data_IF_969039114137
#
_entry.id   IF_969039114137
#
_cell.length_a   1.000
_cell.length_b   1.000
_cell.length_c   1.000
_cell.angle_alpha   90.00
_cell.angle_beta   90.00
_cell.angle_gamma   90.00
#
_symmetry.space_group_name_H-M   'P 1'
#
loop_
_entity.id
_entity.type
_entity.pdbx_description
1 polymer ?
#
# COMPACT_ATOMS: atom_id res chain seq x y z
N UNK A 1 7.60 -24.51 -20.17
CA UNK A 1 6.82 -23.36 -20.67
C UNK A 1 6.11 -23.90 -21.81
N UNK A 2 4.45 -24.09 -21.81
CA UNK A 2 3.92 -24.17 -23.08
C UNK A 2 3.78 -24.00 -24.18
N UNK A 3 4.25 -24.49 -25.31
CA UNK A 3 4.05 -23.95 -26.50
C UNK A 3 3.08 -23.34 -27.21
N UNK A 4 1.36 -23.36 -26.71
CA UNK A 4 0.65 -22.54 -26.70
C UNK A 4 0.63 -21.10 -26.20
N UNK A 5 1.27 -20.83 -25.05
CA UNK A 5 0.77 -19.60 -24.11
C UNK A 5 1.56 -18.35 -25.07
N UNK A 6 0.41 -17.84 -25.28
CA UNK A 6 0.61 -16.29 -25.94
C UNK A 6 1.18 -15.56 -25.77
N UNK A 7 1.92 -14.68 -25.58
CA UNK A 7 2.81 -13.66 -24.92
C UNK A 7 2.29 -12.40 -24.98
N UNK A 8 1.29 -12.10 -26.08
CA UNK A 8 0.86 -11.10 -26.40
C UNK A 8 0.14 -10.19 -25.90
N UNK A 9 -0.97 -10.93 -24.47
CA UNK A 9 -1.76 -10.50 -23.54
C UNK A 9 -0.90 -10.10 -22.12
N UNK A 10 0.30 -11.23 -22.23
CA UNK A 10 1.24 -10.32 -21.12
C UNK A 10 1.93 -8.87 -21.48
N UNK A 11 2.47 -9.10 -23.12
CA UNK A 11 3.51 -7.78 -22.93
C UNK A 11 2.25 -6.43 -23.23
N UNK A 12 1.24 -7.09 -23.71
CA UNK A 12 0.17 -5.83 -23.45
C UNK A 12 -0.48 -5.28 -22.31
N UNK A 13 -0.36 -5.98 -21.33
CA UNK A 13 -0.59 -5.86 -19.36
C UNK A 13 0.17 -4.93 -19.29
N UNK A 14 1.99 -5.45 -19.38
CA UNK A 14 2.75 -4.99 -19.09
C UNK A 14 3.53 -3.50 -19.25
N UNK A 15 2.63 -3.44 -20.58
CA UNK A 15 3.13 -2.00 -21.03
C UNK A 15 2.01 -1.00 -20.20
N UNK A 16 1.02 -1.86 -19.92
CA UNK A 16 0.06 -0.39 -19.35
C UNK A 16 0.48 -0.40 -17.62
N UNK A 17 0.78 -1.40 -16.95
CA UNK A 17 1.07 -1.46 -15.53
C UNK A 17 2.61 -0.81 -15.11
N UNK A 18 3.47 -1.52 -16.21
CA UNK A 18 4.71 -0.08 -16.55
C UNK A 18 4.73 1.23 -16.61
N UNK A 19 3.53 1.81 -17.07
CA UNK A 19 3.39 3.18 -17.38
C UNK A 19 2.71 3.93 -16.62
N UNK A 20 1.61 2.90 -15.43
CA UNK A 20 1.48 4.13 -14.34
C UNK A 20 2.41 3.72 -13.60
N UNK A 21 3.28 2.34 -13.28
CA UNK A 21 4.48 2.67 -11.90
C UNK A 21 5.02 3.98 -12.26
N UNK A 22 5.61 4.43 -13.86
CA UNK A 22 6.00 5.67 -13.83
C UNK A 22 5.75 6.57 -13.79
N UNK A 23 4.70 6.84 -13.73
CA UNK A 23 3.67 8.18 -13.11
C UNK A 23 3.71 8.34 -11.59
N UNK A 24 4.71 8.72 -10.85
CA UNK A 24 4.12 9.47 -9.96
C UNK A 24 3.35 10.59 -9.16
N UNK A 25 2.71 11.27 -10.19
CA UNK A 25 1.66 11.58 -9.83
C UNK A 25 0.40 11.04 -9.91
N UNK A 26 0.06 10.11 -10.65
CA UNK A 26 -0.83 9.02 -10.26
C UNK A 26 -0.72 8.53 -8.96
N UNK A 27 0.87 7.76 -8.67
CA UNK A 27 0.68 6.90 -7.14
C UNK A 27 0.31 8.64 -5.98
N UNK A 28 0.49 9.26 -5.90
CA UNK A 28 0.36 10.87 -5.61
C UNK A 28 -0.71 10.57 -4.79
N UNK A 29 -1.62 10.80 -6.06
CA UNK A 29 -3.25 10.70 -5.92
C UNK A 29 -4.16 9.68 -5.96
N UNK A 30 -3.28 8.56 -5.75
CA UNK A 30 -3.88 6.86 -5.41
C UNK A 30 -3.65 7.36 -4.00
N UNK A 31 -2.01 7.71 -3.57
CA UNK A 31 -1.95 7.75 -1.69
C UNK A 31 -3.06 8.54 -1.01
N UNK A 32 -3.56 9.42 -1.41
CA UNK A 32 -3.95 10.55 -1.37
C UNK A 32 -5.57 9.91 -0.67
N UNK A 33 -6.10 9.25 -2.45
CA UNK A 33 -7.33 8.67 -2.48
C UNK A 33 -7.72 7.62 -1.24
N UNK A 34 -6.75 6.74 -0.94
CA UNK A 34 -6.61 5.90 -0.19
C UNK A 34 -6.59 6.26 1.32
N UNK A 35 -6.19 6.87 1.56
CA UNK A 35 -5.81 8.05 2.97
C UNK A 35 -7.44 8.80 3.12
N UNK A 36 -7.83 9.21 2.29
CA UNK A 36 -9.18 9.59 2.39
C UNK A 36 -10.55 8.09 2.62
N UNK A 37 -9.97 7.61 2.20
CA UNK A 37 -10.79 6.14 1.97
C UNK A 37 -11.28 5.55 3.23
N UNK A 38 -9.64 5.22 4.04
CA UNK A 38 -9.78 4.40 4.80
C UNK A 38 -9.31 5.59 6.16
N UNK A 39 -9.76 6.74 5.93
CA UNK A 39 -9.40 7.31 7.16
C UNK A 39 -10.15 7.14 8.76
N UNK A 40 -11.05 6.46 8.47
CA UNK A 40 -11.98 6.28 9.94
C UNK A 40 -11.03 5.32 10.13
N UNK A 41 -9.90 4.12 10.10
CA UNK A 41 -9.09 3.28 10.55
C UNK A 41 -7.84 4.03 11.29
N UNK A 42 -7.79 4.91 12.44
CA UNK A 42 -7.41 5.42 12.68
C UNK A 42 -5.99 4.61 13.33
N UNK A 43 -5.73 3.02 12.73
CA UNK A 43 -4.36 2.11 12.98
C UNK A 43 -3.92 2.25 11.92
N UNK A 44 -4.23 3.25 10.58
CA UNK A 44 -3.68 2.75 9.73
C UNK A 44 -3.38 4.53 8.87
N UNK A 45 -2.03 4.46 8.59
CA UNK A 45 -1.43 6.04 8.12
C UNK A 45 -0.56 5.89 6.49
N UNK A 46 -1.34 7.05 6.03
CA UNK A 46 -0.59 7.10 4.67
C UNK A 46 0.21 7.71 4.65
N UNK A 47 1.21 8.26 4.58
CA UNK A 47 1.78 9.26 4.34
C UNK A 47 1.62 10.56 3.23
N UNK A 48 1.62 11.87 3.85
CA UNK A 48 1.31 12.60 3.21
C UNK A 48 1.92 13.38 2.23
N UNK A 49 1.51 13.28 1.00
CA UNK A 49 2.36 13.93 -0.20
C UNK A 49 2.92 15.50 -0.10
N UNK A 50 4.15 15.94 -0.78
CA UNK A 50 4.34 17.29 -0.87
C UNK A 50 4.59 17.59 -2.22
N UNK A 51 3.30 17.86 -2.73
CA UNK A 51 2.91 18.19 -4.26
C UNK A 51 4.21 19.04 -4.66
N UNK A 52 4.70 20.26 -3.85
CA UNK A 52 5.74 21.01 -4.79
C UNK A 52 7.16 20.55 -4.67
N UNK A 53 7.22 19.27 -4.34
CA UNK A 53 8.47 18.44 -4.97
C UNK A 53 8.19 17.18 -5.03
N UNK A 54 6.96 16.99 -5.97
CA UNK A 54 6.53 15.80 -6.48
C UNK A 54 6.07 16.13 -7.93
N UNK A 55 6.57 15.19 -9.52
CA UNK A 55 6.33 15.22 -10.40
C UNK A 55 6.45 13.56 -10.77
N UNK A 56 6.38 13.64 -11.97
CA UNK A 56 5.79 12.38 -12.42
C UNK A 56 7.34 11.28 -12.59
N UNK A 57 8.23 11.83 -11.81
CA UNK A 57 9.33 11.19 -11.93
C UNK A 57 9.97 11.13 -10.52
N UNK A 58 9.36 11.95 -9.37
CA UNK A 58 9.62 12.28 -8.26
C UNK A 58 8.42 12.25 -7.14
N UNK A 59 8.59 11.22 -6.49
CA UNK A 59 7.81 11.05 -5.62
C UNK A 59 7.67 11.52 -4.26
N UNK A 60 7.44 12.61 -3.28
CA UNK A 60 7.96 13.17 -1.72
C UNK A 60 7.21 13.47 -1.16
N UNK A 61 6.95 12.39 -0.10
CA UNK A 61 6.05 11.85 1.09
C UNK A 61 6.62 12.21 2.46
N UNK A 62 6.00 12.09 3.55
CA UNK A 62 5.95 12.21 4.71
C UNK A 62 6.93 11.29 5.08
N UNK A 63 8.28 11.57 5.65
CA UNK A 63 8.98 10.20 6.14
C UNK A 63 8.18 9.59 7.46
N UNK A 64 8.30 7.99 7.35
CA UNK A 64 7.59 7.26 8.21
C UNK A 64 8.70 6.25 8.62
N UNK A 65 8.52 6.44 10.63
CA UNK A 65 9.75 5.44 10.77
C UNK A 65 8.88 3.83 10.86
N UNK A 66 9.02 3.03 11.08
CA UNK A 66 8.82 2.21 11.57
C UNK A 66 9.55 0.51 11.43
N UNK A 67 9.21 -0.97 11.67
CA UNK A 67 9.76 -1.90 10.89
C UNK A 67 8.79 -2.02 9.96
N UNK A 68 9.51 -3.26 8.70
CA UNK A 68 8.69 -3.84 7.58
C UNK A 68 7.70 -4.99 8.47
N UNK A 69 6.71 -5.16 7.87
CA UNK A 69 5.45 -6.38 8.33
C UNK A 69 6.10 -7.34 8.18
N UNK A 70 7.18 -8.01 7.63
CA UNK A 70 7.44 -9.29 7.87
C UNK A 70 9.14 -9.06 8.34
N UNK A 71 9.71 -8.36 9.09
CA UNK A 71 10.14 -8.66 10.76
C UNK A 71 9.44 -9.16 11.47
N UNK A 72 9.09 -10.23 11.36
CA UNK A 72 8.54 -10.83 12.98
C UNK A 72 9.47 -10.70 14.05
N UNK A 73 10.67 -10.63 14.21
CA UNK A 73 11.57 -10.95 15.11
C UNK A 73 11.64 -9.13 15.59
N UNK A 74 11.74 -8.23 15.10
CA UNK A 74 11.61 -6.50 15.33
C UNK A 74 10.28 -6.06 15.87
N UNK A 75 9.28 -6.76 15.41
CA UNK A 75 7.85 -6.62 15.58
C UNK A 75 7.79 -6.95 16.79
N UNK A 76 8.16 -7.98 17.22
CA UNK A 76 7.83 -8.88 18.78
C UNK A 76 8.70 -7.94 19.90
N UNK A 77 9.90 -7.42 19.51
CA UNK A 77 11.07 -7.24 20.41
C UNK A 77 10.65 -5.72 20.70
N UNK A 78 9.46 -4.97 19.65
CA UNK A 78 9.48 -3.77 20.03
C UNK A 78 8.35 -4.18 21.33
N UNK A 79 7.60 -5.02 21.34
CA UNK A 79 6.56 -5.36 21.75
C UNK A 79 5.10 -5.44 21.24
N UNK A 80 5.18 -5.09 20.35
CA UNK A 80 4.00 -5.06 19.47
C UNK A 80 3.27 -6.42 18.98
N UNK A 81 2.15 -6.48 19.39
CA UNK A 81 1.14 -7.70 19.02
C UNK A 81 1.04 -7.76 17.58
N UNK A 82 1.72 -9.24 17.65
CA UNK A 82 1.67 -9.65 15.66
C UNK A 82 0.15 -10.19 15.63
N UNK A 83 -0.91 -10.90 16.60
CA UNK A 83 -2.57 -11.05 16.05
C UNK A 83 -2.79 -9.37 15.99
N UNK A 84 -2.62 -8.25 16.63
CA UNK A 84 -3.12 -6.93 16.18
C UNK A 84 -2.94 -6.20 14.92
N UNK A 85 -1.54 -6.76 14.83
CA UNK A 85 -1.20 -6.05 13.27
C UNK A 85 -1.50 -7.22 12.27
N UNK A 86 -1.50 -8.31 12.07
CA UNK A 86 -2.80 -9.24 11.64
C UNK A 86 -3.81 -8.43 11.24
N UNK A 87 -4.80 -8.62 12.34
CA UNK A 87 -6.04 -8.42 12.29
C UNK A 87 -6.27 -7.02 11.78
N UNK A 88 -5.17 -6.28 11.85
CA UNK A 88 -5.49 -4.60 11.56
C UNK A 88 -5.22 -4.40 9.17
N UNK A 89 -4.08 -5.51 9.32
CA UNK A 89 -3.82 -5.37 7.87
C UNK A 89 -5.17 -5.66 6.74
N UNK A 90 -5.45 -7.25 7.24
CA UNK A 90 -6.84 -8.09 6.99
C UNK A 90 -7.79 -6.69 6.96
N UNK A 91 -8.21 -6.42 8.36
CA UNK A 91 -8.97 -5.05 8.06
C UNK A 91 -8.91 -3.88 6.99
N UNK A 92 -7.61 -3.52 6.53
CA UNK A 92 -7.29 -2.59 5.72
C UNK A 92 -7.67 -3.64 4.00
N UNK A 93 -6.91 -4.40 3.87
CA UNK A 93 -6.91 -4.89 2.59
C UNK A 93 -8.90 -5.43 2.45
N UNK A 94 -9.56 -5.88 3.39
CA UNK A 94 -11.14 -6.42 3.32
C UNK A 94 -12.03 -4.76 3.25
N UNK A 95 -11.27 -3.95 3.57
CA UNK A 95 -12.25 -2.58 3.26
C UNK A 95 -12.49 -2.49 1.99
N UNK A 96 -10.99 -2.31 1.77
CA UNK A 96 -10.04 -2.11 -0.26
C UNK A 96 -11.17 -2.99 -0.96
N UNK A 97 -11.52 -4.17 -0.58
CA UNK A 97 -12.23 -5.29 -1.36
C UNK A 97 -13.80 -5.27 -1.68
N UNK A 98 -14.23 -5.23 0.05
CA UNK A 98 -15.62 -5.39 0.07
C UNK A 98 -16.40 -4.37 0.47
N UNK A 99 -15.63 -2.62 0.35
CA UNK A 99 -16.57 -1.70 0.84
C UNK A 99 -16.37 -0.28 -0.04
N UNK A 100 -15.13 -0.16 -0.16
CA UNK A 100 -13.97 0.74 -1.54
C UNK A 100 -14.10 0.69 -2.74
N UNK A 101 -13.81 -0.62 -3.05
CA UNK A 101 -13.54 -1.30 -4.38
C UNK A 101 -12.64 -0.50 -4.80
N UNK A 102 -11.58 0.32 -3.95
CA UNK A 102 -10.08 1.00 -4.84
C UNK A 102 -8.84 -0.02 -4.11
N UNK A 103 -8.68 -0.90 -4.41
CA UNK A 103 -8.07 -2.22 -3.86
C UNK A 103 -6.21 -1.83 -4.31
N UNK A 104 -5.45 -2.25 -3.80
CA UNK A 104 -4.06 -1.68 -3.70
C UNK A 104 -3.81 -3.19 -4.61
N UNK A 105 -3.22 -3.64 -5.47
CA UNK A 105 -2.75 -4.19 -6.59
C UNK A 105 -1.42 -5.22 -5.96
N UNK A 106 -0.66 -4.23 -5.63
CA UNK A 106 0.41 -5.00 -5.04
C UNK A 106 1.21 -5.24 -3.59
N UNK A 107 0.04 -5.47 -2.26
CA UNK A 107 0.43 -5.50 -1.31
C UNK A 107 1.57 -6.15 -0.76
N UNK A 108 2.92 -5.92 -1.22
CA UNK A 108 3.62 -6.42 -1.01
C UNK A 108 4.48 -6.32 0.12
N UNK A 109 4.66 -6.84 1.42
CA UNK A 109 5.32 -7.01 2.33
C UNK A 109 6.37 -5.97 2.94
N UNK A 110 7.19 -5.37 1.85
CA UNK A 110 8.08 -4.63 1.47
C UNK A 110 7.58 -3.12 1.76
N UNK A 111 6.34 -2.98 1.02
CA UNK A 111 5.72 -1.73 1.36
C UNK A 111 4.74 -1.70 2.51
N UNK A 112 4.76 -2.05 3.66
CA UNK A 112 4.11 -1.83 4.59
C UNK A 112 4.76 -1.91 5.92
N UNK A 113 5.30 -0.82 6.62
CA UNK A 113 5.66 -0.50 7.71
C UNK A 113 4.89 -0.82 8.80
N UNK A 114 5.23 -1.55 10.44
CA UNK A 114 5.00 -1.13 11.37
C UNK A 114 5.15 -0.99 12.04
N UNK A 115 4.73 0.13 13.39
CA UNK A 115 5.19 1.10 14.70
C UNK A 115 4.24 1.05 15.35
N UNK A 116 4.79 1.00 17.11
CA UNK A 116 3.91 1.45 17.94
C UNK A 116 3.05 2.41 18.24
N UNK A 117 1.54 2.10 17.89
CA UNK A 117 1.09 3.06 18.00
C UNK A 117 0.30 3.86 19.20
N UNK A 118 -0.81 4.39 19.65
CA UNK A 118 -1.57 4.82 20.71
C UNK A 118 -1.77 3.53 21.86
N UNK A 119 -1.46 3.32 22.70
CA UNK A 119 -1.84 2.23 23.70
C UNK A 119 -1.09 1.14 23.29
N UNK A 120 0.34 1.06 22.58
CA UNK A 120 0.79 0.00 22.35
C UNK A 120 0.36 -0.89 21.52
N UNK A 121 -0.95 -0.32 20.41
CA UNK A 121 -0.98 -0.82 19.18
C UNK A 121 -0.38 -1.05 18.36
N UNK A 122 -0.81 -2.03 17.43
CA UNK A 122 -0.05 -1.72 16.12
C UNK A 122 -1.11 -0.89 15.04
N UNK A 123 0.45 0.54 14.81
CA UNK A 123 -0.02 1.20 13.85
C UNK A 123 0.61 0.87 12.37
N UNK A 124 -0.43 0.46 11.41
CA UNK A 124 0.37 0.32 10.27
C UNK A 124 0.81 1.68 9.02
N UNK A 125 1.52 1.61 8.14
CA UNK A 125 2.19 2.56 7.30
C UNK A 125 1.86 1.97 6.09
N UNK A 126 1.08 2.36 4.90
CA UNK A 126 1.13 1.94 3.90
C UNK A 126 1.85 3.07 2.94
N UNK A 127 2.63 2.60 2.14
CA UNK A 127 3.97 3.14 1.49
C UNK A 127 4.18 3.33 -0.19
N UNK A 128 3.56 2.23 -0.70
CA UNK A 128 3.32 2.34 -2.08
C UNK A 128 1.86 2.22 -2.91
N UNK A 129 1.92 2.82 -3.65
CA UNK A 129 0.31 3.41 -3.97
C UNK A 129 0.48 3.22 -6.00
N UNK A 130 1.96 2.81 -6.21
CA UNK A 130 1.70 2.80 -7.58
C UNK A 130 0.69 2.05 -8.27
N UNK A 131 0.13 0.86 -8.24
CA UNK A 131 -0.83 -0.05 -8.69
C UNK A 131 -2.22 -0.07 -7.70
N UNK A 132 -3.24 0.56 -8.13
CA UNK A 132 -4.44 0.41 -7.82
C UNK A 132 -5.63 -0.07 -9.04
N UNK A 133 -6.21 -1.05 -8.52
CA UNK A 133 -7.52 -1.35 -9.49
C UNK A 133 -8.91 -1.28 -9.00
N UNK A 134 -9.80 -0.73 -9.53
CA UNK A 134 -11.29 -1.13 -9.57
C UNK A 134 -12.09 -2.42 -9.82
N UNK A 135 -12.30 -2.36 -8.49
CA UNK A 135 -13.98 -3.80 -8.83
C UNK A 135 -14.99 -2.88 -8.84
N UNK A 136 -15.34 -3.28 -10.37
CA UNK A 136 -16.62 -2.79 -10.85
C UNK A 136 -17.87 -3.90 -10.01
N UNK A 137 -18.86 -3.31 -9.95
CA UNK A 137 -20.23 -4.30 -9.25
C UNK A 137 -20.34 -5.54 -10.62
#
# INVERSE_FOLDING_TARGET
MHPSFGFRWVLKDLKGTLAQELDFENEARNSERCAEELKHFHFLVVPKVFWEQTSKRVLTAEFCNGCKINNVEEIKRQGISLKDTADKLIRTFAEQIFHTGFIHADPHPGNVLVRQGPNKRAELVLLDHGLYEYLSE
#
